data_IF_125806457506
#
_entry.id   IF_125806457506
#
_cell.length_a   1.000
_cell.length_b   1.000
_cell.length_c   1.000
_cell.angle_alpha   90.00
_cell.angle_beta   90.00
_cell.angle_gamma   90.00
#
_symmetry.space_group_name_H-M   'P 1'
#
loop_
_entity.id
_entity.type
_entity.pdbx_description
1 polymer ?
#
# COMPACT_ATOMS: atom_id res chain seq x y z
N UNK A 1 -1.46 5.24 -12.25
CA UNK A 1 -2.10 4.48 -12.57
C UNK A 1 -1.91 3.84 -13.57
N UNK A 2 -1.05 2.97 -14.60
CA UNK A 2 -1.37 3.15 -16.14
C UNK A 2 -2.39 1.59 -15.53
N UNK A 3 -3.34 1.58 -15.87
CA UNK A 3 -3.73 0.21 -15.63
C UNK A 3 -3.56 -0.56 -17.45
N UNK A 4 -2.86 -1.07 -17.07
CA UNK A 4 -2.48 -2.21 -18.35
C UNK A 4 -3.02 -3.06 -19.05
N UNK A 5 -3.80 -2.90 -20.01
CA UNK A 5 -4.76 -3.50 -21.01
C UNK A 5 -4.51 -4.96 -21.05
N UNK A 6 -4.83 -5.49 -20.52
CA UNK A 6 -4.94 -7.12 -20.67
C UNK A 6 -3.65 -7.69 -21.72
N UNK A 7 -2.88 -8.03 -20.96
CA UNK A 7 -2.20 -9.19 -21.49
C UNK A 7 -1.37 -9.50 -20.35
N UNK A 8 -1.02 -11.24 -20.89
CA UNK A 8 0.46 -11.93 -20.25
C UNK A 8 1.85 -11.07 -20.65
N UNK A 9 2.00 -9.82 -19.80
CA UNK A 9 3.14 -8.66 -19.76
C UNK A 9 4.40 -10.02 -19.44
N UNK A 10 4.98 -10.40 -20.57
CA UNK A 10 6.68 -11.23 -20.13
C UNK A 10 7.06 -10.13 -19.49
N UNK A 11 7.01 -10.56 -17.94
CA UNK A 11 7.36 -9.79 -16.97
C UNK A 11 9.43 -10.08 -17.10
N UNK A 12 9.42 -10.99 -17.74
CA UNK A 12 10.70 -11.76 -18.20
C UNK A 12 11.51 -11.16 -19.52
N UNK A 13 10.37 -10.60 -20.19
CA UNK A 13 11.10 -9.57 -21.47
C UNK A 13 11.22 -8.33 -21.10
N UNK A 14 10.54 -7.94 -20.16
CA UNK A 14 10.63 -6.27 -19.35
C UNK A 14 12.26 -5.85 -18.53
N UNK A 15 12.40 -7.14 -18.22
CA UNK A 15 13.29 -7.19 -16.77
C UNK A 15 14.57 -7.74 -17.67
N UNK A 16 14.55 -8.43 -19.26
CA UNK A 16 15.89 -8.31 -20.06
C UNK A 16 15.87 -7.46 -20.73
N UNK A 17 14.90 -6.30 -20.80
CA UNK A 17 15.41 -5.16 -21.50
C UNK A 17 15.90 -3.88 -20.72
N UNK A 18 15.48 -4.28 -19.25
CA UNK A 18 16.04 -3.24 -18.47
C UNK A 18 17.48 -3.37 -17.98
N UNK A 19 18.06 -4.92 -17.64
CA UNK A 19 19.25 -5.75 -17.71
C UNK A 19 19.87 -4.95 -19.01
N UNK A 20 19.56 -4.93 -19.97
CA UNK A 20 20.79 -4.66 -20.92
C UNK A 20 20.41 -3.30 -21.28
N UNK A 21 19.90 -2.67 -20.20
CA UNK A 21 20.79 -0.75 -20.32
C UNK A 21 22.12 -0.75 -19.59
N UNK A 22 23.24 0.10 -20.04
CA UNK A 22 23.98 0.65 -19.91
C UNK A 22 24.12 1.20 -18.30
N UNK A 23 25.24 0.50 -17.73
CA UNK A 23 25.01 0.93 -16.05
C UNK A 23 23.98 0.17 -14.87
N UNK A 24 23.13 -0.50 -15.70
CA UNK A 24 21.87 -1.18 -14.58
C UNK A 24 22.83 -2.74 -14.15
N UNK A 25 22.72 -2.79 -13.19
CA UNK A 25 23.60 -3.80 -12.11
C UNK A 25 22.69 -5.04 -11.56
N UNK A 26 21.42 -4.22 -11.73
CA UNK A 26 20.58 -5.75 -10.81
C UNK A 26 18.52 -5.04 -11.17
N UNK A 27 18.22 -5.86 -11.57
CA UNK A 27 16.92 -5.68 -12.15
C UNK A 27 15.59 -7.15 -10.81
N UNK A 28 14.83 -6.00 -10.25
CA UNK A 28 14.25 -6.81 -9.24
C UNK A 28 12.55 -6.42 -9.70
N UNK A 29 11.70 -7.59 -10.10
CA UNK A 29 10.01 -7.15 -10.20
C UNK A 29 9.59 -7.98 -9.06
N UNK A 30 8.64 -7.56 -8.57
CA UNK A 30 7.94 -7.97 -7.42
C UNK A 30 6.65 -7.90 -7.98
N UNK A 31 5.41 -8.48 -8.24
CA UNK A 31 4.03 -9.12 -8.70
C UNK A 31 3.45 -9.33 -7.39
N UNK A 32 1.90 -7.55 -7.62
CA UNK A 32 1.47 -7.05 -6.42
C UNK A 32 0.06 -7.65 -6.74
N UNK A 33 -0.50 -8.84 -6.24
CA UNK A 33 -2.16 -9.09 -5.89
C UNK A 33 -2.91 -8.22 -5.59
N UNK A 34 -3.56 -7.69 -6.04
CA UNK A 34 -4.56 -7.21 -5.13
C UNK A 34 -5.20 -7.89 -4.19
N UNK A 35 -5.52 -7.30 -2.93
CA UNK A 35 -6.46 -7.88 -1.53
C UNK A 35 -7.77 -7.35 -1.26
N UNK A 36 -7.33 -5.52 -1.33
CA UNK A 36 -8.46 -4.61 -1.52
C UNK A 36 -8.12 -3.70 -2.79
N UNK A 37 -9.05 -3.17 -3.04
CA UNK A 37 -9.01 -2.08 -4.19
C UNK A 37 -10.39 -0.79 -4.27
N UNK A 38 -10.16 -0.17 -4.30
CA UNK A 38 -11.01 0.98 -3.67
C UNK A 38 -12.31 1.03 -4.97
N UNK A 39 -13.68 1.18 -5.07
CA UNK A 39 -14.88 0.85 -5.62
C UNK A 39 -14.69 1.82 -7.16
N UNK A 40 -14.73 0.92 -8.08
CA UNK A 40 -14.69 1.44 -9.43
C UNK A 40 -13.24 1.64 -10.07
N UNK A 41 -12.23 1.85 -8.83
CA UNK A 41 -10.48 2.08 -9.21
C UNK A 41 -10.75 3.52 -8.51
N UNK A 42 -11.93 4.27 -8.17
CA UNK A 42 -12.01 5.98 -8.02
C UNK A 42 -10.87 6.12 -6.76
N UNK A 43 -9.42 6.44 -7.68
CA UNK A 43 -8.43 6.51 -7.09
C UNK A 43 -8.08 8.15 -7.21
N UNK A 44 -8.16 9.01 -5.79
CA UNK A 44 -8.26 10.25 -6.17
C UNK A 44 -7.58 11.06 -6.97
N UNK A 45 -7.71 12.25 -7.56
CA UNK A 45 -6.94 12.45 -8.94
C UNK A 45 -6.64 14.00 -8.84
N UNK A 46 -7.30 14.99 -7.42
CA UNK A 46 -7.01 16.14 -6.85
C UNK A 46 -6.08 16.28 -5.91
N UNK A 47 -5.83 17.63 -5.86
CA UNK A 47 -4.50 17.80 -5.13
C UNK A 47 -4.04 17.00 -3.46
N UNK A 48 -2.89 16.88 -3.40
CA UNK A 48 -2.58 15.73 -2.67
C UNK A 48 -1.30 14.95 -2.89
N UNK A 49 -1.10 14.08 -2.35
CA UNK A 49 -0.10 13.23 -2.21
C UNK A 49 -0.51 11.55 -1.88
N UNK A 50 0.13 10.49 -2.65
CA UNK A 50 -0.04 9.24 -1.87
C UNK A 50 1.10 8.70 -1.30
N UNK A 51 0.69 8.02 0.18
CA UNK A 51 1.75 7.03 0.79
C UNK A 51 1.84 5.99 0.82
N UNK A 52 2.47 5.48 -0.17
CA UNK A 52 2.99 4.07 -0.30
C UNK A 52 3.83 3.34 0.79
N UNK A 53 2.86 1.91 1.96
CA UNK A 53 3.19 1.65 3.32
C UNK A 53 3.68 0.43 3.00
N UNK A 54 5.17 -0.18 3.18
CA UNK A 54 5.47 -1.40 3.39
C UNK A 54 5.53 -2.26 4.45
N UNK A 55 4.56 -3.04 4.27
CA UNK A 55 4.22 -4.13 5.65
C UNK A 55 4.58 -5.40 5.75
N UNK A 56 5.00 -5.72 6.48
CA UNK A 56 6.31 -6.83 6.85
C UNK A 56 5.39 -7.66 7.84
N UNK A 57 4.74 -9.22 7.37
CA UNK A 57 4.04 -9.98 8.18
C UNK A 57 4.04 -11.57 8.54
N UNK A 58 3.98 -12.26 9.64
CA UNK A 58 4.10 -13.77 8.85
C UNK A 58 2.64 -14.34 8.64
N UNK A 59 3.08 -15.07 7.15
CA UNK A 59 1.72 -15.25 6.57
C UNK A 59 0.62 -15.72 7.20
N UNK A 60 0.86 -16.10 8.02
CA UNK A 60 -0.55 -16.93 9.25
C UNK A 60 -1.41 -15.26 9.72
N UNK A 61 -0.93 -13.98 9.85
CA UNK A 61 -1.20 -12.79 10.27
C UNK A 61 -1.91 -12.02 9.22
N UNK A 62 -1.81 -12.25 7.86
CA UNK A 62 -1.89 -11.69 7.14
C UNK A 62 -3.40 -11.40 6.85
N UNK A 63 -4.52 -12.51 7.09
CA UNK A 63 -5.82 -12.25 6.98
C UNK A 63 -6.41 -11.63 8.30
N UNK A 64 -6.11 -11.30 9.59
CA UNK A 64 -5.99 -10.70 10.28
C UNK A 64 -5.97 -9.19 10.42
N UNK A 65 -4.37 -9.37 9.84
CA UNK A 65 -4.18 -7.95 9.74
C UNK A 65 -4.97 -6.76 8.87
N UNK A 66 -4.96 -7.78 7.64
CA UNK A 66 -6.02 -7.30 6.18
C UNK A 66 -7.99 -6.54 7.09
N UNK A 67 -8.11 -7.87 7.59
CA UNK A 67 -9.52 -7.59 8.68
C UNK A 67 -9.25 -6.46 9.60
N UNK A 68 -8.81 -6.08 10.45
CA UNK A 68 -8.30 -4.91 11.30
C UNK A 68 -8.10 -3.77 10.43
N UNK A 69 -7.03 -3.96 9.00
CA UNK A 69 -6.99 -3.14 8.35
C UNK A 69 -8.49 -2.03 7.90
N UNK A 70 -9.05 -3.28 7.25
CA UNK A 70 -10.40 -3.01 6.46
C UNK A 70 -11.96 -2.11 7.55
N UNK A 71 -11.97 -2.81 8.59
CA UNK A 71 -12.26 -2.10 9.89
C UNK A 71 -11.96 -1.01 9.91
N UNK A 72 -10.84 -0.37 10.17
CA UNK A 72 -10.67 0.73 10.83
C UNK A 72 -10.52 2.17 9.66
N UNK A 73 -10.39 1.41 8.42
CA UNK A 73 -11.33 2.25 7.45
C UNK A 73 -12.22 3.12 7.10
N UNK A 74 -13.58 1.87 8.20
CA UNK A 74 -14.75 2.71 7.56
C UNK A 74 -14.93 3.72 8.81
N UNK A 75 -14.42 4.12 9.47
CA UNK A 75 -14.16 5.32 10.02
C UNK A 75 -13.64 6.31 10.07
N UNK A 76 -12.25 6.01 9.93
CA UNK A 76 -10.52 6.94 9.71
C UNK A 76 -10.91 7.51 7.83
N UNK A 77 -11.21 7.23 7.31
CA UNK A 77 -11.14 7.81 6.11
C UNK A 77 -12.25 9.30 5.99
N UNK A 78 -13.29 8.53 6.46
CA UNK A 78 -14.20 9.98 6.15
C UNK A 78 -13.74 10.99 7.69
N UNK A 79 -13.59 10.26 8.94
CA UNK A 79 -12.78 11.46 9.94
C UNK A 79 -11.74 12.44 9.54
N UNK A 80 -10.64 11.58 8.72
CA UNK A 80 -9.81 12.53 8.38
C UNK A 80 -9.35 12.86 6.64
N UNK A 81 -10.39 12.77 5.81
CA UNK A 81 -10.44 13.27 5.04
C UNK A 81 -9.60 12.41 3.76
N UNK A 82 -9.33 10.98 4.15
CA UNK A 82 -7.62 10.04 3.92
C UNK A 82 -8.98 9.26 2.54
N UNK A 83 -8.17 8.32 1.77
CA UNK A 83 -8.63 7.40 0.71
C UNK A 83 -7.74 6.35 1.04
N UNK A 84 -8.24 5.11 0.88
CA UNK A 84 -7.00 4.02 0.51
C UNK A 84 -7.37 3.67 -0.71
N UNK A 85 -6.36 3.48 -1.51
CA UNK A 85 -6.69 3.50 -3.31
C UNK A 85 -6.62 1.49 -3.18
N UNK A 86 -5.11 1.24 -2.63
CA UNK A 86 -5.46 -0.38 -2.43
C UNK A 86 -4.57 -0.84 -1.34
N UNK A 87 -5.20 -2.13 -1.35
CA UNK A 87 -4.05 -2.71 -0.42
C UNK A 87 -3.43 -3.92 -1.64
N UNK A 88 -2.23 -4.18 -1.47
CA UNK A 88 -1.62 -5.96 -2.08
C UNK A 88 -0.97 -6.37 -1.51
N UNK A 89 -0.60 -7.84 -1.83
CA UNK A 89 0.00 -8.82 -1.53
C UNK A 89 1.35 -9.13 -2.43
N UNK A 90 2.41 -9.16 -2.24
CA UNK A 90 3.29 -9.89 -2.93
C UNK A 90 3.33 -11.21 -3.45
N UNK A 91 3.18 -11.64 -4.48
CA UNK A 91 3.42 -12.96 -5.29
C UNK A 91 4.69 -13.44 -4.86
N UNK A 92 5.02 -13.77 -3.34
CA UNK A 92 6.08 -14.36 -3.26
C UNK A 92 5.87 -16.12 -2.61
N UNK A 93 7.31 -16.67 -3.41
CA UNK A 93 7.24 -18.13 -2.72
C UNK A 93 7.74 -18.00 -1.24
N UNK A 94 8.11 -17.39 -0.54
CA UNK A 94 7.89 -16.99 0.66
C UNK A 94 6.99 -17.46 2.01
N UNK A 95 7.52 -18.07 2.58
CA UNK A 95 6.92 -19.12 3.83
C UNK A 95 7.12 -18.38 4.96
N UNK A 96 7.94 -17.29 5.33
CA UNK A 96 8.38 -16.72 6.20
C UNK A 96 7.52 -15.51 6.65
N UNK A 97 7.70 -14.32 5.39
CA UNK A 97 7.17 -13.11 5.40
C UNK A 97 6.62 -13.04 4.02
N UNK A 98 5.32 -12.20 4.70
CA UNK A 98 4.15 -11.82 3.66
C UNK A 98 4.67 -10.16 3.44
N UNK A 99 5.15 -9.92 2.25
CA UNK A 99 4.98 -8.16 1.80
C UNK A 99 3.80 -8.13 1.54
N UNK A 100 3.20 -7.02 2.70
CA UNK A 100 1.67 -6.36 1.76
C UNK A 100 2.26 -4.47 1.17
N UNK A 101 2.06 -4.05 0.84
CA UNK A 101 2.02 -2.48 0.07
C UNK A 101 0.61 -1.99 -0.03
N UNK A 102 0.01 -0.78 1.35
CA UNK A 102 -0.89 0.06 0.98
C UNK A 102 -0.59 0.88 0.30
N UNK A 103 -1.57 1.60 -0.43
CA UNK A 103 -1.50 2.69 -0.92
C UNK A 103 -2.72 3.43 -0.53
N UNK A 104 -2.30 5.05 0.14
CA UNK A 104 -3.04 6.09 0.77
C UNK A 104 -3.19 7.19 0.00
N UNK A 105 -3.83 8.04 0.01
CA UNK A 105 -3.96 9.86 -0.84
C UNK A 105 -4.34 10.09 0.40
N UNK A 106 -3.79 11.21 0.50
CA UNK A 106 -4.05 12.46 1.57
C UNK A 106 -4.11 13.72 0.90
N UNK A 107 -4.85 14.69 1.18
CA UNK A 107 -4.98 16.01 1.00
C UNK A 107 -3.95 16.93 0.71
N UNK A 108 -3.44 17.00 2.14
CA UNK A 108 -1.97 17.78 2.09
C UNK A 108 -1.37 17.20 3.21
N UNK A 109 0.09 17.30 3.60
CA UNK A 109 1.17 16.89 4.86
C UNK A 109 0.18 17.17 6.33
N UNK A 110 -0.23 18.14 6.29
CA UNK A 110 -0.82 18.23 7.51
C UNK A 110 -2.20 17.18 7.66
N UNK A 111 -2.85 16.93 6.75
CA UNK A 111 -4.26 15.94 6.83
C UNK A 111 -2.88 14.82 6.89
N UNK A 112 -1.93 14.31 6.35
CA UNK A 112 -1.19 13.13 7.03
C UNK A 112 -0.65 12.82 8.29
N UNK A 113 -0.41 14.10 8.77
CA UNK A 113 0.23 14.47 10.33
C UNK A 113 -1.22 14.31 11.70
N UNK A 114 -2.22 14.31 11.18
CA UNK A 114 -3.57 14.76 11.72
C UNK A 114 -4.04 13.23 11.21
N UNK A 115 -3.84 12.56 10.23
CA UNK A 115 -4.47 11.22 10.55
C UNK A 115 -3.90 10.39 11.23
N UNK A 116 -2.96 10.56 12.27
CA UNK A 116 -2.19 9.92 13.49
C UNK A 116 -2.77 10.82 15.19
N UNK A 117 -3.93 11.14 14.90
CA UNK A 117 -4.58 11.98 16.32
C UNK A 117 -5.78 10.67 16.48
N UNK A 118 -5.23 10.25 17.88
CA UNK A 118 -6.15 9.14 18.32
C UNK A 118 -7.57 9.78 19.06
N UNK A 119 -7.71 10.78 19.68
CA UNK A 119 -8.86 11.50 20.08
C UNK A 119 -9.80 11.44 18.92
N UNK A 120 -9.30 11.64 18.11
CA UNK A 120 -10.71 11.84 16.72
C UNK A 120 -11.09 10.72 16.04
N UNK A 121 -10.31 9.68 16.39
CA UNK A 121 -10.66 7.96 15.73
C UNK A 121 -10.71 7.20 16.94
N UNK A 122 -10.73 7.05 18.13
CA UNK A 122 -10.01 6.14 18.90
C UNK A 122 -10.51 4.65 18.83
N UNK A 123 -10.91 4.24 17.66
CA UNK A 123 -11.84 2.96 17.50
C UNK A 123 -10.98 2.37 16.28
N UNK A 124 -10.71 3.39 15.27
CA UNK A 124 -9.53 3.18 14.14
C UNK A 124 -7.94 2.78 14.36
N UNK A 125 -8.09 3.63 16.02
CA UNK A 125 -6.81 3.80 16.70
C UNK A 125 -6.38 2.34 17.05
N UNK A 126 -7.42 1.77 17.99
CA UNK A 126 -7.23 0.85 18.28
C UNK A 126 -7.00 -0.53 17.54
N UNK A 127 -7.57 -0.28 16.16
CA UNK A 127 -7.68 -1.41 15.23
C UNK A 127 -6.03 -1.44 14.49
N UNK A 128 -5.44 0.02 14.33
CA UNK A 128 -4.44 0.16 13.87
C UNK A 128 -3.51 -0.31 15.06
N UNK A 129 -3.37 -0.39 16.22
CA UNK A 129 -2.83 -0.75 17.11
C UNK A 129 -2.38 -2.37 17.01
N UNK A 130 -3.84 -3.19 17.25
CA UNK A 130 -4.19 -4.27 17.20
C UNK A 130 -3.11 -4.56 15.74
N UNK A 131 -3.54 -4.10 14.75
CA UNK A 131 -2.85 -4.76 13.81
C UNK A 131 -1.19 -4.47 13.36
N UNK A 132 -0.70 -3.04 14.29
CA UNK A 132 0.81 -3.32 14.42
C UNK A 132 1.50 -4.29 15.59
N UNK A 133 0.80 -4.66 16.42
CA UNK A 133 1.43 -5.90 17.05
C UNK A 133 1.77 -7.16 15.93
N UNK A 134 0.73 -7.37 14.99
CA UNK A 134 1.32 -8.32 14.05
C UNK A 134 2.10 -8.01 12.94
N UNK A 135 3.00 -6.82 12.85
CA UNK A 135 4.01 -6.35 12.23
C UNK A 135 5.04 -7.27 12.82
N UNK A 136 5.66 -7.57 11.50
CA UNK A 136 7.45 -7.86 11.95
C UNK A 136 8.44 -7.12 12.02
N UNK A 137 9.36 -7.14 12.77
CA UNK A 137 10.32 -5.86 13.08
C UNK A 137 11.18 -5.32 11.51
N UNK A 138 11.30 -3.82 11.55
CA UNK A 138 11.74 -3.32 10.61
C UNK A 138 10.32 -3.24 9.38
N UNK A 139 9.43 -3.55 9.53
CA UNK A 139 7.70 -3.37 9.17
C UNK A 139 7.35 -1.38 9.12
N UNK A 140 6.86 -1.31 7.99
CA UNK A 140 6.17 -0.12 7.98
C UNK A 140 6.54 1.55 7.35
N UNK A 141 7.81 0.95 6.34
CA UNK A 141 8.04 2.02 5.94
C UNK A 141 7.20 2.78 4.94
N UNK A 142 7.46 3.70 5.01
CA UNK A 142 6.59 4.88 4.34
C UNK A 142 7.06 5.73 3.10
N UNK A 143 6.89 5.40 2.00
CA UNK A 143 7.48 6.38 0.80
C UNK A 143 6.40 7.38 0.36
N UNK A 144 6.20 8.56 0.55
CA UNK A 144 5.40 9.77 -0.15
C UNK A 144 5.52 9.94 -1.54
N UNK A 145 4.54 9.86 -2.38
CA UNK A 145 4.95 10.03 -3.72
C UNK A 145 3.80 11.45 -4.09
N UNK A 146 4.12 12.08 -4.59
CA UNK A 146 3.51 13.71 -5.85
C UNK A 146 3.08 12.64 -6.57
N UNK A 147 2.07 13.60 -7.09
CA UNK A 147 1.55 13.37 -8.67
C UNK A 147 2.68 13.40 -9.50
N UNK A 148 3.14 13.18 -10.19
CA UNK A 148 3.83 13.44 -11.22
C UNK A 148 3.29 14.21 -11.86
N UNK A 149 2.97 15.76 -11.63
CA UNK A 149 3.02 16.76 -12.84
C UNK A 149 2.84 16.70 -14.35
N UNK A 150 1.47 16.21 -14.51
CA UNK A 150 1.24 16.52 -16.00
C UNK A 150 1.76 17.50 -16.93
#
# INVERSE_FOLDING_TARGET
MAAWPDQDIQVSALDATLTALDGVSRVTTNILIPIYLAESLAVPTETGFYVHREELYHPLDVNEAVRLSQEAWETWESTFGTRVTGLFREQSDSVEVAHLLRIVWYRSFDGWLDSRDAARDPEARRRFAARRLLQLEGSGVAIATDRAVQ
#
